data_IF_826487999327
#
_entry.id   IF_826487999327
#
_cell.length_a   1.000
_cell.length_b   1.000
_cell.length_c   1.000
_cell.angle_alpha   90.00
_cell.angle_beta   90.00
_cell.angle_gamma   90.00
#
_symmetry.space_group_name_H-M   'P 1'
#
loop_
_entity.id
_entity.type
_entity.pdbx_description
1 polymer ?
#
# COMPACT_ATOMS: atom_id res chain seq x y z
N UNK A 1 -87.93 25.35 -37.03
CA UNK A 1 -87.44 24.90 -38.73
C UNK A 1 -86.27 24.50 -38.93
N UNK A 2 -85.92 23.23 -38.60
CA UNK A 2 -85.37 22.12 -39.51
C UNK A 2 -84.87 21.12 -37.82
N UNK A 3 -84.97 20.22 -38.27
CA UNK A 3 -84.64 19.02 -38.02
C UNK A 3 -83.20 18.58 -37.69
N UNK A 4 -82.86 17.99 -36.63
CA UNK A 4 -81.42 17.24 -36.71
C UNK A 4 -81.65 15.81 -36.01
N UNK A 5 -81.61 14.75 -37.05
CA UNK A 5 -81.37 13.45 -37.18
C UNK A 5 -80.38 13.07 -36.19
N UNK A 6 -80.69 11.99 -35.34
CA UNK A 6 -79.30 11.21 -34.33
C UNK A 6 -78.97 10.05 -35.02
N UNK A 7 -77.84 9.78 -35.57
CA UNK A 7 -77.24 8.69 -36.13
C UNK A 7 -76.66 7.85 -34.26
N UNK A 8 -77.12 6.79 -34.35
CA UNK A 8 -76.65 5.94 -32.94
C UNK A 8 -75.11 5.11 -33.64
N UNK A 9 -74.06 4.94 -33.34
CA UNK A 9 -73.12 3.52 -33.91
C UNK A 9 -73.22 2.73 -32.84
N UNK A 10 -72.85 1.63 -32.60
CA UNK A 10 -73.11 0.75 -31.90
C UNK A 10 -71.55 0.45 -30.70
N UNK A 11 -71.21 0.66 -29.47
CA UNK A 11 -70.11 0.31 -29.27
C UNK A 11 -69.75 -1.00 -29.54
N UNK A 12 -68.27 -0.91 -29.65
CA UNK A 12 -67.16 -1.97 -29.73
C UNK A 12 -67.11 -2.31 -28.38
N UNK A 13 -66.98 -3.60 -28.59
CA UNK A 13 -66.88 -4.51 -27.32
C UNK A 13 -65.21 -4.96 -26.81
N UNK A 14 -64.50 -3.90 -26.07
CA UNK A 14 -63.18 -4.39 -25.95
C UNK A 14 -62.90 -5.28 -25.08
N UNK A 15 -62.11 -6.42 -25.56
CA UNK A 15 -62.20 -7.31 -24.97
C UNK A 15 -60.87 -7.16 -24.20
N UNK A 16 -60.71 -7.25 -22.39
CA UNK A 16 -60.09 -7.10 -21.69
C UNK A 16 -58.96 -8.83 -21.86
N UNK A 17 -57.71 -8.31 -22.46
CA UNK A 17 -57.03 -9.32 -22.22
C UNK A 17 -56.24 -9.20 -21.10
N UNK A 18 -56.33 -10.27 -20.35
CA UNK A 18 -55.67 -10.89 -19.00
C UNK A 18 -54.03 -10.36 -18.68
N UNK A 19 -53.29 -9.63 -18.12
CA UNK A 19 -52.38 -9.30 -17.94
C UNK A 19 -51.07 -10.39 -17.57
N UNK A 20 -50.71 -10.61 -19.04
CA UNK A 20 -49.14 -11.60 -18.66
C UNK A 20 -48.56 -11.55 -17.25
N UNK A 21 -48.37 -12.93 -16.78
CA UNK A 21 -47.09 -13.07 -15.33
C UNK A 21 -45.75 -12.31 -16.11
N UNK A 22 -45.53 -11.76 -15.25
CA UNK A 22 -44.17 -10.66 -15.03
C UNK A 22 -43.20 -12.24 -15.19
N UNK A 23 -42.21 -12.02 -16.30
CA UNK A 23 -40.81 -13.07 -16.37
C UNK A 23 -40.51 -13.39 -14.99
N UNK A 24 -40.29 -14.17 -14.24
CA UNK A 24 -40.08 -15.05 -13.44
C UNK A 24 -38.22 -14.07 -13.12
N UNK A 25 -38.10 -13.71 -11.95
CA UNK A 25 -36.79 -13.49 -12.04
C UNK A 25 -35.41 -14.42 -12.35
N UNK A 26 -34.61 -14.11 -13.36
CA UNK A 26 -33.71 -14.52 -13.77
C UNK A 26 -32.81 -14.93 -12.32
N UNK A 27 -32.74 -16.72 -12.20
CA UNK A 27 -32.09 -17.37 -11.19
C UNK A 27 -30.88 -16.64 -10.68
N UNK A 28 -30.84 -15.65 -9.64
CA UNK A 28 -29.30 -15.38 -8.59
C UNK A 28 -28.87 -15.85 -9.07
N UNK A 29 -27.30 -15.31 -9.65
CA UNK A 29 -26.00 -16.54 -10.14
C UNK A 29 -25.24 -17.01 -9.06
N UNK A 30 -25.79 -18.03 -8.60
CA UNK A 30 -25.31 -18.58 -7.18
C UNK A 30 -23.89 -18.28 -6.40
N UNK A 31 -24.19 -17.87 -5.09
CA UNK A 31 -23.07 -17.62 -4.13
C UNK A 31 -21.78 -17.92 -4.20
N UNK A 32 -20.56 -16.86 -4.65
CA UNK A 32 -19.07 -17.88 -4.20
C UNK A 32 -18.91 -17.75 -2.39
N UNK A 33 -18.57 -19.17 -2.39
CA UNK A 33 -18.39 -19.54 -1.02
C UNK A 33 -16.35 -19.71 -0.82
N UNK A 34 -16.22 -18.84 0.05
CA UNK A 34 -14.60 -18.85 -0.06
C UNK A 34 -14.46 -18.95 1.72
N UNK A 35 -13.04 -19.49 2.35
CA UNK A 35 -12.81 -19.22 3.73
C UNK A 35 -12.27 -17.97 3.47
N UNK A 36 -11.42 -17.10 3.27
CA UNK A 36 -11.10 -16.18 3.31
C UNK A 36 -10.89 -14.81 1.54
N UNK A 37 -11.60 -13.91 2.13
CA UNK A 37 -11.58 -12.74 0.85
C UNK A 37 -10.63 -11.80 1.50
N UNK A 38 -9.97 -11.25 0.64
CA UNK A 38 -8.95 -10.33 0.73
C UNK A 38 -9.44 -9.17 -0.17
N UNK A 39 -9.26 -7.66 0.16
CA UNK A 39 -9.20 -6.62 -0.58
C UNK A 39 -8.46 -5.42 -0.24
N UNK A 40 -7.68 -5.92 -1.87
CA UNK A 40 -6.89 -5.15 -2.13
C UNK A 40 -5.29 -5.87 -2.59
N UNK A 41 -5.00 -6.37 -3.69
CA UNK A 41 -3.63 -6.85 -4.12
C UNK A 41 -2.54 -6.00 -4.47
N UNK A 42 -1.92 -5.96 -2.83
CA UNK A 42 -0.99 -5.10 -2.41
C UNK A 42 -0.42 -5.97 -2.44
N UNK A 43 1.06 -4.99 -1.45
CA UNK A 43 2.30 -6.64 -0.94
C UNK A 43 1.71 -7.02 0.44
N UNK A 44 0.66 -6.48 1.25
CA UNK A 44 -0.17 -6.92 1.89
C UNK A 44 -0.72 -8.38 2.04
N UNK A 45 -1.78 -7.98 1.25
CA UNK A 45 -2.95 -8.69 0.19
C UNK A 45 -2.51 -9.50 -0.12
N UNK A 46 -1.50 -9.76 -1.01
CA UNK A 46 -1.44 -11.17 -1.64
C UNK A 46 -0.41 -11.89 -0.92
N UNK A 47 0.68 -10.95 -0.28
CA UNK A 47 1.23 -11.95 1.02
C UNK A 47 0.48 -12.73 1.79
N UNK A 48 -0.95 -12.29 1.96
CA UNK A 48 -2.07 -13.04 3.11
C UNK A 48 -2.62 -14.26 2.41
N UNK A 49 -3.12 -13.61 1.08
CA UNK A 49 -3.64 -14.93 0.08
C UNK A 49 -3.11 -15.50 0.07
N UNK A 50 -1.91 -15.69 -0.48
CA UNK A 50 -0.46 -16.52 -0.55
C UNK A 50 -0.10 -17.95 0.48
N UNK A 51 -0.19 -17.22 1.68
CA UNK A 51 0.34 -17.90 2.83
C UNK A 51 -1.04 -18.63 3.05
N UNK A 52 -2.24 -18.15 3.14
CA UNK A 52 -3.59 -18.69 3.42
C UNK A 52 -3.90 -20.11 2.14
N UNK A 53 -3.69 -19.74 0.87
CA UNK A 53 -4.06 -20.87 0.41
C UNK A 53 -2.97 -21.77 0.14
N UNK A 54 -1.86 -21.88 0.54
CA UNK A 54 -0.91 -22.83 0.87
C UNK A 54 -1.12 -23.60 2.07
N UNK A 55 -1.92 -22.50 2.98
CA UNK A 55 -1.73 -23.56 4.29
C UNK A 55 -3.19 -24.32 4.26
N UNK A 56 -4.03 -24.12 3.23
CA UNK A 56 -5.08 -25.07 2.28
C UNK A 56 -6.83 -24.54 2.23
N UNK A 57 -6.80 -23.15 2.61
CA UNK A 57 -8.27 -22.19 2.33
C UNK A 57 -8.26 -22.20 1.01
N UNK A 58 -9.87 -21.76 0.72
CA UNK A 58 -9.91 -21.08 -0.71
C UNK A 58 -10.14 -19.30 -0.34
N UNK A 59 -9.21 -19.43 -1.25
CA UNK A 59 -9.02 -17.63 -0.90
C UNK A 59 -9.72 -16.64 -2.26
N UNK A 60 -10.05 -15.22 -2.09
CA UNK A 60 -10.16 -15.00 -2.60
C UNK A 60 -10.07 -13.51 -2.96
N UNK A 61 -9.24 -12.65 -3.73
CA UNK A 61 -8.46 -11.25 -3.64
C UNK A 61 -9.28 -10.13 -4.55
N UNK A 62 -10.11 -9.43 -4.16
CA UNK A 62 -10.53 -8.21 -4.71
C UNK A 62 -9.52 -6.84 -5.06
N UNK A 63 -9.54 -6.62 -6.76
CA UNK A 63 -8.29 -5.54 -6.56
C UNK A 63 -9.66 -4.70 -7.50
N UNK A 64 -9.80 -3.32 -6.92
CA UNK A 64 -10.25 -2.49 -7.90
C UNK A 64 -9.44 -1.82 -9.41
N UNK A 65 -8.33 -2.14 -9.45
CA UNK A 65 -7.58 -1.59 -10.46
C UNK A 65 -7.17 -2.71 -11.77
N UNK A 66 -7.08 -3.04 -12.89
CA UNK A 66 -6.71 -3.66 -13.82
C UNK A 66 -5.77 -4.39 -14.03
N UNK A 67 -4.31 -4.01 -12.73
CA UNK A 67 -3.55 -4.39 -12.81
C UNK A 67 -3.16 -3.99 -11.61
N UNK A 68 -2.49 -5.18 -10.71
CA UNK A 68 -2.17 -4.44 -9.55
C UNK A 68 -0.78 -3.81 -9.37
N UNK A 69 -0.03 -3.40 -10.21
CA UNK A 69 1.11 -3.12 -10.67
C UNK A 69 0.88 -1.37 -11.09
N UNK A 70 -0.77 -0.92 -11.06
CA UNK A 70 -1.16 0.17 -11.90
C UNK A 70 -1.27 1.05 -11.14
N UNK A 71 -0.83 2.64 -11.37
CA UNK A 71 -1.28 3.47 -10.95
C UNK A 71 -0.22 3.04 -9.25
N UNK A 72 0.38 2.89 -8.85
CA UNK A 72 1.12 2.75 -7.77
C UNK A 72 1.87 4.34 -6.85
N UNK A 73 2.02 4.00 -5.85
CA UNK A 73 2.12 5.69 -5.00
C UNK A 73 3.44 4.74 -4.01
N UNK A 74 4.62 4.15 -4.51
CA UNK A 74 5.50 3.86 -4.02
C UNK A 74 6.66 3.79 -4.69
N UNK A 75 8.03 3.88 -3.95
CA UNK A 75 9.10 4.22 -5.09
C UNK A 75 9.28 2.55 -4.80
N UNK A 76 8.99 1.45 -3.96
CA UNK A 76 9.43 0.02 -4.26
C UNK A 76 10.54 -0.10 -3.26
N UNK A 77 11.28 0.48 -2.78
CA UNK A 77 12.47 0.34 -1.63
C UNK A 77 11.99 -1.11 -0.75
N UNK A 78 12.50 -2.16 -0.47
CA UNK A 78 12.64 -3.19 0.17
C UNK A 78 14.06 -3.34 1.32
N UNK A 79 13.96 -3.24 2.48
CA UNK A 79 15.06 -3.55 3.09
C UNK A 79 15.15 -4.74 3.22
N UNK A 80 16.77 -5.61 3.30
CA UNK A 80 17.29 -6.58 3.62
C UNK A 80 16.37 -7.54 4.35
N UNK A 81 15.82 -6.87 5.82
CA UNK A 81 14.55 -7.68 6.63
C UNK A 81 13.89 -8.21 6.01
N UNK A 82 13.14 -7.76 5.23
CA UNK A 82 12.01 -7.97 4.88
C UNK A 82 11.98 -9.28 3.82
N UNK A 83 13.11 -9.40 2.83
CA UNK A 83 14.01 -11.01 2.47
C UNK A 83 14.24 -11.70 3.19
N UNK A 84 14.88 -11.35 4.61
CA UNK A 84 15.23 -11.94 5.14
C UNK A 84 14.21 -12.84 6.29
N UNK A 85 12.67 -12.02 6.06
CA UNK A 85 11.91 -12.98 7.16
C UNK A 85 10.69 -13.49 6.17
N UNK A 86 10.73 -12.94 5.02
CA UNK A 86 10.28 -13.42 4.00
C UNK A 86 10.44 -13.99 3.02
N UNK A 87 10.87 -15.62 3.06
CA UNK A 87 11.26 -16.79 2.44
C UNK A 87 11.28 -16.37 1.00
N UNK A 88 9.75 -16.59 0.68
CA UNK A 88 9.74 -17.18 -1.28
C UNK A 88 10.04 -15.27 -1.97
N UNK A 89 10.39 -14.52 -0.97
CA UNK A 89 11.16 -13.30 -1.26
C UNK A 89 11.77 -13.55 -2.39
N UNK A 90 13.05 -14.75 -1.90
CA UNK A 90 14.12 -15.12 -2.81
C UNK A 90 13.66 -16.07 -4.33
N UNK A 91 12.69 -15.82 -4.61
CA UNK A 91 12.00 -16.51 -5.95
C UNK A 91 11.90 -15.50 -6.79
N UNK A 92 11.67 -14.13 -6.28
CA UNK A 92 11.66 -12.89 -6.95
C UNK A 92 12.45 -12.50 -8.16
N UNK A 93 12.43 -12.81 -9.65
CA UNK A 93 13.32 -12.57 -10.76
C UNK A 93 14.34 -11.56 -10.44
N UNK A 94 15.50 -11.87 -10.77
CA UNK A 94 16.27 -10.59 -10.46
C UNK A 94 16.77 -9.46 -11.03
N UNK A 95 15.22 -9.45 -12.58
CA UNK A 95 15.24 -8.78 -13.29
C UNK A 95 14.62 -7.86 -12.82
N UNK A 96 13.84 -7.55 -11.65
CA UNK A 96 12.81 -7.06 -11.51
C UNK A 96 13.34 -6.31 -9.79
N UNK A 97 14.48 -6.57 -9.11
CA UNK A 97 15.41 -5.48 -8.65
C UNK A 97 16.68 -5.57 -8.79
N UNK A 98 17.06 -4.47 -7.68
CA UNK A 98 18.61 -3.89 -8.08
C UNK A 98 18.91 -3.58 -6.26
N UNK A 99 19.79 -3.75 -6.48
CA UNK A 99 20.62 -3.70 -4.63
C UNK A 99 21.11 -2.59 -4.93
N UNK A 100 21.08 -1.76 -3.69
CA UNK A 100 21.55 -0.59 -3.50
C UNK A 100 22.33 -0.88 -1.69
N UNK A 101 23.51 -0.56 -1.76
CA UNK A 101 24.49 -0.80 -0.47
C UNK A 101 24.78 0.24 0.42
N UNK A 102 24.25 1.52 0.19
CA UNK A 102 24.42 2.65 1.01
C UNK A 102 23.44 3.53 1.39
N UNK A 103 23.55 4.23 1.87
CA UNK A 103 22.73 5.75 2.13
C UNK A 103 23.69 6.94 2.29
N UNK A 104 22.99 7.88 1.24
CA UNK A 104 23.73 9.40 1.05
C UNK A 104 22.82 10.41 1.96
N UNK A 105 23.21 10.92 3.26
CA UNK A 105 22.49 11.94 3.27
C UNK A 105 22.98 13.03 3.36
N UNK A 106 21.80 14.01 2.24
CA UNK A 106 22.51 15.41 2.28
C UNK A 106 21.54 16.29 3.47
N UNK A 107 22.49 17.46 3.91
CA UNK A 107 22.21 18.75 4.79
C UNK A 107 21.42 19.37 3.46
N UNK A 108 21.07 20.45 4.23
CA UNK A 108 20.43 21.32 3.53
C UNK A 108 21.33 22.66 2.51
N UNK A 109 22.94 22.39 3.21
CA UNK A 109 23.83 22.96 2.46
C UNK A 109 24.27 22.27 1.70
N UNK A 110 23.72 21.16 1.45
CA UNK A 110 24.43 20.20 0.15
C UNK A 110 25.90 19.08 0.82
N UNK A 111 26.09 18.94 1.86
CA UNK A 111 27.62 18.90 2.42
C UNK A 111 26.56 17.49 3.18
N UNK A 112 27.25 16.50 2.78
CA UNK A 112 27.03 14.71 2.91
C UNK A 112 27.71 14.17 3.81
N UNK A 113 26.87 13.00 4.07
CA UNK A 113 27.75 11.95 5.04
C UNK A 113 26.89 10.68 4.48
N UNK A 114 27.98 9.51 4.65
CA UNK A 114 27.56 8.37 3.70
C UNK A 114 27.79 7.27 4.92
N UNK A 115 26.04 6.31 4.56
CA UNK A 115 26.11 5.39 5.41
C UNK A 115 26.18 4.48 5.07
N UNK A 116 26.95 3.50 5.48
CA UNK A 116 27.05 2.20 5.09
C UNK A 116 27.01 1.17 6.56
N UNK A 117 26.22 -0.55 6.25
CA UNK A 117 26.51 -1.45 7.26
C UNK A 117 26.43 -2.72 6.56
N UNK A 118 27.88 -3.19 7.41
CA UNK A 118 28.40 -4.31 6.66
C UNK A 118 27.58 -5.63 6.31
N UNK A 119 27.31 -5.95 5.37
CA UNK A 119 26.33 -6.93 5.31
C UNK A 119 24.92 -6.50 4.66
N UNK A 120 24.56 -5.68 5.18
CA UNK A 120 23.42 -5.05 4.75
C UNK A 120 23.01 -4.58 3.69
N UNK A 121 21.97 -4.19 3.06
CA UNK A 121 21.59 -3.87 1.58
C UNK A 121 19.91 -3.51 1.66
N UNK A 122 19.50 -2.45 0.84
CA UNK A 122 18.20 -2.79 -0.37
C UNK A 122 17.66 -3.22 -1.43
N UNK A 123 16.42 -3.42 -1.73
CA UNK A 123 16.16 -3.53 -3.10
C UNK A 123 15.48 -2.25 -3.78
N UNK A 124 16.05 -1.94 -4.60
CA UNK A 124 15.59 -1.12 -5.57
C UNK A 124 15.01 -2.17 -6.16
N UNK A 125 13.18 -1.70 -6.72
CA UNK A 125 12.59 -2.44 -7.33
C UNK A 125 11.83 -1.69 -8.46
N UNK A 126 11.33 -2.40 -9.81
CA UNK A 126 10.11 -2.48 -10.51
C UNK A 126 8.86 -2.86 -9.85
N UNK A 127 8.26 -2.09 -8.99
CA UNK A 127 7.08 -2.04 -8.30
C UNK A 127 6.22 -2.80 -8.66
N UNK A 128 5.71 -2.34 -10.06
CA UNK A 128 4.85 -2.55 -11.09
C UNK A 128 5.06 -3.98 -11.42
N UNK A 129 5.91 -4.11 -12.33
CA UNK A 129 6.50 -5.73 -12.06
C UNK A 129 6.51 -6.81 -11.38
N UNK A 130 6.96 -6.21 -9.84
CA UNK A 130 7.03 -6.97 -8.67
C UNK A 130 5.43 -7.43 -8.02
N UNK A 131 4.53 -6.33 -8.15
CA UNK A 131 3.24 -6.39 -7.99
C UNK A 131 2.44 -7.63 -8.77
N UNK A 132 2.86 -7.43 -10.19
CA UNK A 132 2.08 -8.37 -10.91
C UNK A 132 2.70 -9.88 -10.99
N UNK A 133 4.25 -10.21 -10.97
CA UNK A 133 4.51 -11.10 -10.27
C UNK A 133 4.23 -11.79 -9.15
N UNK A 134 3.63 -11.02 -8.39
CA UNK A 134 2.90 -11.45 -6.46
C UNK A 134 1.42 -11.99 -7.30
N UNK A 135 1.45 -11.52 -8.06
CA UNK A 135 -0.52 -11.42 -8.55
C UNK A 135 0.23 -13.00 -9.07
N UNK A 136 0.58 -13.39 -10.03
CA UNK A 136 1.31 -14.77 -10.81
C UNK A 136 1.47 -15.62 -9.59
N UNK A 137 2.56 -15.29 -8.53
CA UNK A 137 2.59 -16.42 -7.49
C UNK A 137 1.60 -16.82 -6.90
N UNK A 138 0.53 -15.65 -6.42
CA UNK A 138 -0.79 -16.05 -5.48
C UNK A 138 -1.73 -16.89 -6.35
N UNK A 139 -1.45 -16.95 -7.89
CA UNK A 139 -2.67 -17.26 -8.54
C UNK A 139 -1.72 -18.72 -8.17
N UNK A 140 -1.15 -19.09 -8.79
CA UNK A 140 0.06 -20.49 -8.85
C UNK A 140 -0.31 -21.30 -7.38
N UNK A 141 -0.42 -20.56 -6.56
CA UNK A 141 -1.14 -20.98 -5.11
C UNK A 141 -2.63 -21.24 -4.98
N UNK A 142 -2.97 -21.33 -6.30
CA UNK A 142 -4.76 -21.17 -6.14
C UNK A 142 -5.54 -20.09 -5.84
N UNK A 143 -4.71 -18.55 -5.54
CA UNK A 143 -5.49 -17.74 -5.45
C UNK A 143 -6.43 -17.32 -6.20
N UNK A 144 -7.86 -17.18 -6.21
CA UNK A 144 -8.52 -16.14 -7.17
C UNK A 144 -8.15 -14.65 -7.05
N UNK A 145 -7.72 -14.38 -7.84
CA UNK A 145 -7.29 -12.91 -8.28
C UNK A 145 -8.26 -12.07 -9.03
N UNK A 146 -9.43 -11.62 -8.41
CA UNK A 146 -9.93 -10.54 -9.45
C UNK A 146 -9.51 -8.83 -9.53
N UNK A 147 -8.89 -8.76 -10.43
CA UNK A 147 -8.66 -7.89 -11.08
C UNK A 147 -10.27 -7.01 -11.60
N UNK A 148 -9.74 -5.38 -11.42
CA UNK A 148 -10.96 -4.48 -12.21
C UNK A 148 -12.31 -4.94 -11.10
N UNK A 149 -12.08 -5.32 -9.38
CA UNK A 149 -13.17 -5.85 -9.24
C UNK A 149 -13.22 -4.78 -7.48
N UNK A 150 -14.59 -3.91 -7.95
CA UNK A 150 -14.21 -2.91 -7.00
C UNK A 150 -14.94 -3.84 -5.27
N UNK A 151 -14.35 -3.23 -4.29
CA UNK A 151 -15.22 -3.37 -2.93
C UNK A 151 -15.77 -2.60 -2.65
N UNK A 152 -17.10 -2.26 -2.10
CA UNK A 152 -17.88 -1.83 -1.34
C UNK A 152 -18.55 -1.44 -0.55
N UNK A 153 -18.61 -2.67 -0.05
CA UNK A 153 -19.18 -2.33 1.19
C UNK A 153 -19.55 -4.18 1.73
N UNK A 154 -19.42 -5.00 3.32
CA UNK A 154 -19.67 -6.14 3.56
C UNK A 154 -21.27 -6.18 4.60
N UNK A 155 -21.47 -6.68 4.88
CA UNK A 155 -22.34 -7.46 5.77
C UNK A 155 -22.30 -8.54 6.30
N UNK A 156 -22.27 -8.62 8.04
CA UNK A 156 -22.49 -9.76 8.63
C UNK A 156 -23.68 -10.66 8.54
N UNK A 157 -23.94 -11.52 8.07
CA UNK A 157 -25.25 -11.93 7.97
C UNK A 157 -24.71 -13.56 8.36
N UNK A 158 -25.31 -14.06 9.36
CA UNK A 158 -25.26 -15.54 9.49
C UNK A 158 -23.83 -16.40 10.01
N UNK A 159 -22.97 -15.46 10.88
CA UNK A 159 -22.13 -16.10 11.20
C UNK A 159 -20.91 -15.93 9.65
N UNK A 160 -20.86 -15.63 8.89
CA UNK A 160 -20.17 -14.72 7.52
C UNK A 160 -20.01 -13.63 6.69
N UNK A 161 -19.38 -13.09 6.61
CA UNK A 161 -19.27 -11.78 5.82
C UNK A 161 -19.83 -12.14 4.27
N UNK A 162 -20.66 -11.08 3.80
CA UNK A 162 -21.68 -11.19 2.32
C UNK A 162 -21.01 -9.87 1.72
N UNK A 163 -20.44 -9.87 0.96
CA UNK A 163 -19.99 -8.83 -0.38
C UNK A 163 -20.14 -8.93 -1.44
N UNK A 164 -21.55 -8.02 -1.70
CA UNK A 164 -21.95 -7.85 -3.17
C UNK A 164 -20.62 -7.03 -4.05
N UNK A 165 -20.62 -7.63 -5.19
CA UNK A 165 -19.91 -6.86 -6.39
C UNK A 165 -20.70 -6.38 -7.37
N UNK A 166 -20.06 -5.06 -8.06
CA UNK A 166 -21.21 -4.64 -8.86
C UNK A 166 -21.02 -5.43 -10.22
N UNK A 167 -20.56 -6.69 -10.66
CA UNK A 167 -20.92 -7.28 -11.78
C UNK A 167 -20.24 -8.96 -10.96
N UNK A 168 -21.57 -9.86 -11.08
CA UNK A 168 -21.04 -11.29 -10.45
C UNK A 168 -22.14 -11.38 -9.64
N UNK A 169 -21.88 -12.78 -9.07
CA UNK A 169 -22.76 -13.19 -7.52
C UNK A 169 -21.97 -12.81 -6.55
N UNK A 170 -22.89 -12.69 -5.64
CA UNK A 170 -22.19 -12.23 -4.25
C UNK A 170 -21.13 -13.37 -3.09
N UNK A 171 -20.48 -12.48 -2.80
CA UNK A 171 -18.94 -13.53 -2.46
C UNK A 171 -19.67 -13.64 -0.74
N UNK A 172 -19.53 -14.62 -0.29
CA UNK A 172 -19.48 -14.87 0.81
C UNK A 172 -18.11 -15.95 1.68
N UNK A 173 -17.82 -15.04 2.36
CA UNK A 173 -16.83 -14.96 3.20
C UNK A 173 -16.72 -15.73 5.15
N UNK A 174 -15.95 -16.62 5.13
CA UNK A 174 -15.92 -16.98 6.68
C UNK A 174 -14.94 -16.06 7.01
N UNK A 175 -13.79 -15.24 6.50
CA UNK A 175 -13.50 -14.12 7.02
C UNK A 175 -12.46 -13.39 5.94
N UNK A 176 -12.58 -11.99 6.70
CA UNK A 176 -12.48 -11.21 5.35
C UNK A 176 -10.99 -10.28 6.11
N UNK A 177 -10.03 -10.01 5.34
CA UNK A 177 -8.55 -8.85 5.35
C UNK A 177 -8.82 -7.67 4.34
N UNK A 178 -8.93 -6.94 4.96
CA UNK A 178 -8.80 -5.07 4.27
C UNK A 178 -6.97 -5.25 4.06
N UNK A 179 -6.54 -5.12 3.00
CA UNK A 179 -5.81 -4.42 2.47
C UNK A 179 -4.92 -3.58 1.22
N UNK A 180 -6.54 -2.63 1.21
CA UNK A 180 -6.91 -2.05 0.30
C UNK A 180 -6.06 -0.49 0.52
N UNK A 181 -5.33 -0.46 1.37
CA UNK A 181 -4.41 1.23 1.11
C UNK A 181 -5.02 1.70 2.34
N UNK A 182 -4.32 3.10 2.08
CA UNK A 182 -4.40 4.40 3.21
C UNK A 182 -5.36 4.80 3.51
N UNK A 183 -6.51 4.67 2.25
CA UNK A 183 -7.71 5.26 2.16
C UNK A 183 -8.76 4.01 2.06
N UNK A 184 -8.53 2.80 3.23
CA UNK A 184 -9.68 1.94 3.27
C UNK A 184 -10.47 1.70 3.13
N UNK A 185 -11.49 1.18 2.48
CA UNK A 185 -12.84 1.24 1.84
C UNK A 185 -13.47 0.03 3.04
N UNK A 186 -12.71 -1.11 3.25
CA UNK A 186 -13.19 -1.92 4.68
C UNK A 186 -13.32 -1.40 5.83
N UNK A 187 -12.28 -0.32 5.89
CA UNK A 187 -12.07 0.13 7.43
C UNK A 187 -13.55 0.99 7.59
N UNK A 188 -13.78 1.90 6.33
CA UNK A 188 -15.29 2.71 6.17
C UNK A 188 -16.06 1.53 6.26
N UNK A 189 -16.09 0.78 5.78
CA UNK A 189 -17.79 -0.50 5.59
C UNK A 189 -17.94 -1.02 6.79
N UNK A 190 -16.34 -1.59 7.54
CA UNK A 190 -16.69 -2.18 8.85
C UNK A 190 -16.71 -0.90 10.22
N UNK A 191 -16.40 0.21 10.02
CA UNK A 191 -16.66 1.24 11.36
C UNK A 191 -15.47 0.94 12.03
N UNK A 192 -13.82 0.69 11.44
CA UNK A 192 -12.87 0.40 12.28
C UNK A 192 -12.50 2.23 12.26
N UNK A 193 -11.05 1.92 12.19
CA UNK A 193 -10.27 3.31 12.24
C UNK A 193 -9.54 3.30 10.90
N UNK A 194 -9.36 4.70 10.84
CA UNK A 194 -8.87 5.08 9.65
C UNK A 194 -7.52 6.32 9.63
N UNK A 195 -6.70 6.25 8.94
CA UNK A 195 -5.64 7.14 8.29
C UNK A 195 -6.00 8.37 8.55
N UNK A 196 -5.81 9.35 9.39
CA UNK A 196 -5.65 11.13 9.38
C UNK A 196 -4.33 11.90 9.25
N UNK A 197 -3.47 10.74 9.31
CA UNK A 197 -2.03 12.03 9.41
C UNK A 197 -1.22 11.06 8.11
N UNK A 198 -0.64 11.79 7.36
CA UNK A 198 -0.08 11.83 5.86
C UNK A 198 0.81 12.20 5.64
N UNK A 199 1.98 11.82 5.12
CA UNK A 199 2.58 12.51 4.23
C UNK A 199 2.14 12.52 2.63
N UNK A 200 2.46 13.45 1.67
CA UNK A 200 1.62 13.43 0.54
C UNK A 200 3.21 13.67 -0.59
N UNK A 201 3.68 12.77 -1.26
CA UNK A 201 4.38 12.33 -2.14
C UNK A 201 4.51 12.83 -3.68
N UNK A 202 6.00 13.04 -4.10
CA UNK A 202 5.32 13.14 -5.62
C UNK A 202 7.16 12.17 -5.90
N UNK A 203 6.83 11.87 -7.29
CA UNK A 203 8.25 10.86 -8.23
C UNK A 203 8.16 10.75 -9.61
N UNK A 204 9.83 11.21 -10.11
CA UNK A 204 9.49 10.90 -11.67
C UNK A 204 10.03 9.90 -11.47
N UNK A 205 10.07 9.16 -12.69
CA UNK A 205 10.84 8.24 -12.51
C UNK A 205 11.78 8.81 -14.61
N UNK A 206 13.20 8.72 -14.55
CA UNK A 206 13.61 9.15 -15.74
C UNK A 206 14.31 8.10 -15.73
N UNK A 207 14.65 8.16 -17.23
CA UNK A 207 16.07 7.40 -18.44
C UNK A 207 17.15 7.93 -18.41
N UNK A 208 18.56 7.14 -18.08
CA UNK A 208 19.38 7.94 -18.45
C UNK A 208 19.85 9.43 -17.31
N UNK A 209 19.06 9.31 -16.16
CA UNK A 209 19.65 10.03 -15.06
C UNK A 209 21.10 9.66 -14.50
N UNK A 210 21.58 10.75 -14.38
CA UNK A 210 23.26 10.48 -13.40
C UNK A 210 23.24 11.05 -12.12
N UNK A 211 23.65 9.88 -11.36
CA UNK A 211 24.12 10.12 -9.78
C UNK A 211 25.40 9.04 -9.57
N UNK A 212 25.60 8.62 -8.55
CA UNK A 212 26.00 7.66 -7.47
C UNK A 212 25.42 6.51 -7.78
N UNK A 213 26.28 5.64 -8.00
CA UNK A 213 25.42 4.49 -8.08
C UNK A 213 25.20 3.73 -6.86
N UNK A 214 24.93 2.29 -6.78
CA UNK A 214 24.34 1.65 -5.34
C UNK A 214 24.33 2.74 -4.26
N UNK A 215 23.43 3.84 -4.39
CA UNK A 215 23.20 4.79 -3.06
C UNK A 215 21.84 5.35 -3.10
N UNK A 216 21.45 4.95 -2.52
CA UNK A 216 19.71 5.91 -1.96
C UNK A 216 20.45 7.00 -1.47
N UNK A 217 19.93 8.15 -2.34
CA UNK A 217 19.89 9.61 -1.75
C UNK A 217 19.06 10.08 -1.00
N UNK A 218 19.58 10.64 -0.13
CA UNK A 218 18.30 11.29 0.93
C UNK A 218 18.67 12.70 1.05
N UNK A 219 17.74 13.79 1.02
CA UNK A 219 17.73 14.80 0.93
C UNK A 219 17.05 15.61 1.99
N UNK A 220 17.40 16.14 3.34
CA UNK A 220 17.21 16.92 3.82
C UNK A 220 16.79 18.20 3.86
N UNK A 221 15.53 18.90 3.74
CA UNK A 221 15.26 20.52 3.18
C UNK A 221 13.92 20.61 3.66
N UNK A 222 13.81 21.57 4.71
CA UNK A 222 12.45 21.96 5.61
C UNK A 222 11.95 22.58 4.55
N UNK A 223 12.57 23.67 3.50
CA UNK A 223 11.94 24.69 2.49
C UNK A 223 11.01 24.03 1.63
N UNK A 224 11.90 22.63 0.89
CA UNK A 224 11.39 21.76 -0.37
C UNK A 224 10.22 20.46 0.41
N UNK A 225 10.72 20.17 1.70
CA UNK A 225 10.20 19.01 2.55
C UNK A 225 9.73 19.07 3.39
N UNK A 226 8.88 20.19 3.73
CA UNK A 226 8.77 20.61 5.02
C UNK A 226 8.28 19.00 6.06
N UNK A 227 8.90 18.60 6.88
CA UNK A 227 8.49 17.42 7.59
C UNK A 227 8.87 16.37 7.01
N UNK A 228 9.20 15.79 6.15
CA UNK A 228 9.71 14.68 5.33
C UNK A 228 11.80 15.22 4.54
N UNK A 229 11.48 14.23 3.25
CA UNK A 229 12.60 14.18 2.64
C UNK A 229 12.69 14.63 1.39
N UNK A 230 13.42 15.21 0.57
CA UNK A 230 13.38 14.23 -1.00
C UNK A 230 14.49 12.96 -1.19
N UNK A 231 14.15 12.33 -2.07
CA UNK A 231 15.01 11.23 -2.66
C UNK A 231 15.70 11.21 -4.00
N UNK A 232 16.38 10.26 -4.30
CA UNK A 232 17.23 9.92 -5.79
C UNK A 232 17.48 8.35 -5.40
N UNK A 233 17.54 7.54 -6.53
CA UNK A 233 17.98 6.42 -6.43
C UNK A 233 17.93 6.10 -7.63
N UNK A 234 19.01 5.23 -8.53
CA UNK A 234 19.51 4.39 -9.52
C UNK A 234 18.18 3.21 -9.33
N UNK A 235 17.13 3.01 -10.29
CA UNK A 235 16.17 2.04 -10.29
C UNK A 235 16.19 0.54 -10.72
N UNK A 236 15.30 0.11 -11.24
CA UNK A 236 15.57 -1.25 -12.41
C UNK A 236 14.52 -0.56 -13.74
N UNK A 237 15.63 -0.18 -14.64
CA UNK A 237 15.53 0.30 -15.57
C UNK A 237 15.43 1.78 -15.92
N UNK A 238 14.94 2.35 -14.52
CA UNK A 238 14.77 3.72 -14.10
C UNK A 238 15.24 4.58 -13.45
N UNK A 239 15.53 5.44 -13.18
CA UNK A 239 15.91 6.55 -11.83
C UNK A 239 14.42 7.41 -11.53
N UNK A 240 14.89 6.88 -10.02
CA UNK A 240 13.58 7.35 -9.36
C UNK A 240 13.77 8.88 -8.48
N UNK A 241 13.43 10.29 -8.69
CA UNK A 241 13.65 10.89 -8.01
C UNK A 241 12.33 11.74 -7.60
N UNK A 242 12.03 12.20 -6.18
CA UNK A 242 10.97 12.67 -5.55
C UNK A 242 10.94 13.27 -4.19
N UNK A 243 9.85 13.81 -3.36
CA UNK A 243 10.45 14.50 -2.34
C UNK A 243 8.50 14.33 -1.97
N UNK A 244 8.53 14.29 -0.49
CA UNK A 244 7.06 14.37 0.37
C UNK A 244 7.03 15.03 1.25
N UNK A 245 6.23 15.56 1.70
CA UNK A 245 5.74 16.54 2.84
C UNK A 245 4.74 16.23 3.88
N UNK A 246 5.08 16.91 4.92
CA UNK A 246 3.86 16.89 5.72
C UNK A 246 2.43 17.20 5.25
N UNK A 247 1.15 16.76 5.36
CA UNK A 247 0.12 17.24 5.02
C UNK A 247 -0.96 17.74 6.39
N UNK A 248 -0.79 19.06 6.08
CA UNK A 248 -1.49 20.31 7.01
C UNK A 248 -2.73 20.47 6.21
N UNK A 249 -3.47 20.66 7.17
CA UNK A 249 -5.17 21.41 6.69
C UNK A 249 -4.72 22.51 5.56
N UNK A 250 -3.82 23.54 5.73
CA UNK A 250 -4.00 24.80 4.76
C UNK A 250 -2.66 24.25 3.81
N UNK A 251 -2.43 23.29 3.60
CA UNK A 251 -1.02 23.42 2.67
C UNK A 251 -1.47 22.88 0.75
N UNK A 252 -2.23 24.37 1.08
CA UNK A 252 -2.82 24.72 -0.70
C UNK A 252 -1.90 25.02 -1.50
N UNK A 253 -0.87 24.28 -2.11
CA UNK A 253 -0.16 23.90 -3.12
C UNK A 253 0.11 23.01 -4.02
N UNK A 254 0.11 22.65 -5.44
CA UNK A 254 0.66 21.16 -5.45
C UNK A 254 2.30 21.12 -5.31
N UNK A 255 2.44 20.29 -4.50
CA UNK A 255 4.04 19.42 -4.41
C UNK A 255 4.57 19.76 -5.99
N UNK A 256 6.12 20.64 -6.08
CA UNK A 256 6.47 20.22 -7.58
C UNK A 256 7.59 19.68 -7.15
N UNK A 257 8.40 19.08 -8.19
CA UNK A 257 9.63 18.33 -8.21
C UNK A 257 10.76 19.24 -8.34
N UNK A 258 10.34 20.13 -9.45
CA UNK A 258 11.56 21.26 -9.87
C UNK A 258 12.24 21.96 -9.12
N UNK A 259 11.70 22.65 -8.11
CA UNK A 259 12.90 22.78 -7.09
C UNK A 259 13.78 22.16 -6.59
N UNK A 260 13.48 20.71 -6.23
CA UNK A 260 14.47 20.00 -5.69
C UNK A 260 15.49 19.47 -6.52
N UNK A 261 14.95 19.15 -8.38
CA UNK A 261 16.11 18.96 -9.59
C UNK A 261 16.87 20.18 -9.47
N UNK A 262 16.44 21.49 -9.58
CA UNK A 262 17.82 22.46 -9.26
C UNK A 262 18.35 22.32 -8.44
N UNK A 263 18.24 22.08 -7.21
CA UNK A 263 19.01 22.11 -6.18
C UNK A 263 20.04 21.10 -5.95
N UNK A 264 19.53 19.80 -6.53
CA UNK A 264 20.13 18.87 -6.51
C UNK A 264 21.28 18.27 -7.65
N UNK A 265 21.28 19.25 -8.87
CA UNK A 265 21.76 19.41 -9.76
C UNK A 265 23.36 19.02 -10.05
N UNK A 266 24.12 19.59 -8.98
CA UNK A 266 24.97 19.09 -8.88
C UNK A 266 25.71 18.04 -8.42
N UNK A 267 24.27 16.74 -8.33
CA UNK A 267 24.88 15.54 -7.69
C UNK A 267 23.86 14.30 -8.43
N UNK A 268 22.65 14.75 -8.94
CA UNK A 268 21.49 14.15 -9.42
C UNK A 268 21.18 14.91 -10.95
N UNK A 269 21.54 14.41 -11.84
CA UNK A 269 21.21 15.47 -12.98
C UNK A 269 19.83 14.44 -14.12
N UNK A 270 18.91 14.70 -14.21
CA UNK A 270 17.96 13.85 -15.01
C UNK A 270 18.63 13.63 -16.03
N UNK A 271 17.96 12.78 -17.12
CA UNK A 271 18.49 12.96 -18.26
C UNK A 271 17.75 14.30 -18.90
N UNK A 272 17.46 14.59 -20.42
CA UNK A 272 17.59 15.55 -20.80
C UNK A 272 15.97 15.06 -21.27
N UNK A 273 15.59 14.38 -21.31
CA UNK A 273 14.55 13.34 -21.66
C UNK A 273 13.38 13.75 -20.61
N UNK A 274 11.85 14.14 -21.17
CA UNK A 274 10.79 13.96 -19.83
C UNK A 274 10.70 12.54 -19.03
N UNK A 275 10.13 13.04 -17.89
CA UNK A 275 9.96 11.72 -17.09
C UNK A 275 9.05 10.49 -17.70
N UNK A 276 9.56 9.28 -17.77
CA UNK A 276 8.49 8.24 -18.36
C UNK A 276 7.65 8.27 -17.77
N UNK A 277 7.31 8.21 -16.35
CA UNK A 277 6.50 8.16 -15.46
C UNK A 277 6.03 9.44 -14.40
N UNK A 278 5.13 9.43 -13.36
CA UNK A 278 4.51 10.44 -12.47
C UNK A 278 4.18 9.59 -11.72
N UNK A 279 4.37 10.16 -10.64
CA UNK A 279 3.33 9.40 -9.26
C UNK A 279 3.45 10.19 -7.91
N UNK A 280 2.56 10.33 -7.95
CA UNK A 280 1.76 10.83 -6.38
C UNK A 280 1.03 10.30 -5.89
N UNK A 281 0.84 10.39 -4.59
CA UNK A 281 0.22 9.28 -3.37
C UNK A 281 0.46 10.11 -1.91
N UNK A 282 -0.76 9.39 -1.35
CA UNK A 282 -0.82 9.55 0.15
C UNK A 282 -0.18 8.40 1.05
N UNK A 283 0.84 8.86 1.43
CA UNK A 283 1.23 7.60 3.12
C UNK A 283 1.17 7.54 4.23
N UNK A 284 0.64 7.26 5.13
CA UNK A 284 0.52 7.47 6.47
C UNK A 284 1.16 7.13 6.92
N UNK A 285 1.56 7.82 8.50
CA UNK A 285 2.18 8.69 9.09
C UNK A 285 2.68 8.61 10.55
N UNK A 286 0.44 7.75 10.93
CA UNK A 286 0.45 8.39 11.95
C UNK A 286 0.60 6.75 13.14
N UNK A 287 1.54 6.14 12.03
CA UNK A 287 1.47 4.31 12.85
C UNK A 287 0.58 3.84 12.64
N UNK A 288 0.19 2.47 13.29
CA UNK A 288 -1.01 1.49 13.56
C UNK A 288 -1.85 2.13 14.05
N UNK A 289 -3.18 2.04 13.77
CA UNK A 289 -4.62 2.74 14.03
C UNK A 289 -5.28 1.79 15.28
N UNK A 290 -5.80 2.18 16.04
CA UNK A 290 -6.39 1.83 17.53
C UNK A 290 -7.34 0.49 17.55
N UNK A 291 -8.23 0.53 15.93
CA UNK A 291 -9.02 -0.34 16.09
C UNK A 291 -8.89 -1.14 14.41
N UNK A 292 -8.52 -1.94 14.33
CA UNK A 292 -7.81 -2.48 12.79
C UNK A 292 -8.61 -4.00 12.88
N UNK A 293 -9.52 -4.42 13.69
CA UNK A 293 -10.06 -5.49 13.62
C UNK A 293 -11.56 -5.59 14.38
N UNK A 294 -12.15 -6.30 13.69
CA UNK A 294 -14.00 -6.93 14.37
C UNK A 294 -14.35 -8.17 13.93
N UNK A 295 -14.76 -9.00 14.47
CA UNK A 295 -15.83 -10.11 14.16
C UNK A 295 -15.53 -10.64 12.61
N UNK A 296 -14.25 -11.41 12.87
CA UNK A 296 -13.61 -12.63 11.58
C UNK A 296 -13.18 -11.41 10.84
N UNK A 297 -12.35 -10.10 10.87
CA UNK A 297 -11.80 -9.30 10.04
C UNK A 297 -10.65 -8.57 10.43
N UNK A 298 -9.94 -8.04 10.05
CA UNK A 298 -8.56 -7.34 10.25
C UNK A 298 -8.15 -6.42 8.98
N UNK A 299 -7.58 -5.33 9.21
CA UNK A 299 -6.70 -4.71 8.16
C UNK A 299 -5.34 -4.88 8.30
N UNK A 300 -4.40 -5.32 7.24
CA UNK A 300 -3.17 -5.55 7.15
C UNK A 300 -2.54 -4.24 6.47
N UNK A 301 -1.38 -4.34 6.30
CA UNK A 301 -0.51 -3.04 6.10
C UNK A 301 -0.76 -1.35 5.64
N UNK A 302 -1.07 -1.20 4.89
CA UNK A 302 -1.49 0.67 4.72
C UNK A 302 -2.49 1.15 5.92
N UNK A 303 -3.34 0.03 5.11
CA UNK A 303 -4.56 0.02 5.56
C UNK A 303 -5.21 0.32 7.27
N UNK A 304 -4.18 -0.41 7.50
CA UNK A 304 -3.42 -0.53 9.43
C UNK A 304 -3.08 0.69 9.53
N UNK A 305 -2.36 1.07 9.21
CA UNK A 305 -1.19 2.38 9.45
C UNK A 305 -0.15 1.17 9.66
N UNK A 306 0.01 0.49 9.18
CA UNK A 306 1.25 -0.26 9.16
C UNK A 306 3.24 0.31 8.19
N UNK A 307 2.63 1.46 8.38
CA UNK A 307 3.84 2.49 7.91
C UNK A 307 4.43 2.91 9.10
N UNK A 308 6.28 3.00 8.96
CA UNK A 308 6.82 3.57 10.00
C UNK A 308 6.72 4.74 9.88
N UNK A 309 6.61 5.76 10.73
CA UNK A 309 6.29 7.04 11.20
C UNK A 309 7.39 7.93 10.49
N UNK A 310 8.60 7.20 10.93
CA UNK A 310 10.24 8.09 10.36
C UNK A 310 10.53 7.98 9.06
N UNK A 311 10.28 6.62 8.88
CA UNK A 311 11.04 6.52 7.23
C UNK A 311 10.07 6.23 6.27
N UNK A 312 8.59 6.40 6.38
CA UNK A 312 7.87 5.96 5.48
C UNK A 312 7.38 4.41 4.86
N UNK A 313 8.87 3.88 5.46
CA UNK A 313 8.98 2.46 4.95
C UNK A 313 7.95 1.23 5.43
N UNK A 314 7.07 0.80 4.40
CA UNK A 314 6.05 0.03 4.88
C UNK A 314 6.09 -0.94 4.25
N UNK A 315 6.61 -1.10 3.14
CA UNK A 315 6.14 -2.37 2.06
C UNK A 315 6.91 -4.13 3.60
N UNK A 316 8.07 -3.70 4.32
CA UNK A 316 8.55 -5.02 4.96
C UNK A 316 7.45 -5.24 6.02
N UNK A 317 6.52 -4.84 6.55
CA UNK A 317 5.77 -4.83 7.38
C UNK A 317 4.31 -4.92 7.36
N UNK A 318 4.00 -4.55 5.73
CA UNK A 318 3.10 -5.21 4.90
C UNK A 318 3.02 -6.95 5.03
N UNK A 319 4.61 -7.13 3.60
CA UNK A 319 4.79 -8.67 3.88
C UNK A 319 4.45 -9.17 5.03
N UNK A 320 5.25 -8.99 5.68
CA UNK A 320 5.58 -9.87 7.09
C UNK A 320 4.19 -9.98 7.33
N UNK A 321 3.54 -9.11 8.07
CA UNK A 321 1.96 -9.22 8.95
C UNK A 321 0.82 -9.06 7.85
N UNK A 322 0.90 -9.31 6.69
CA UNK A 322 0.08 -9.90 5.57
C UNK A 322 0.82 -11.89 5.36
N UNK A 323 1.71 -12.06 5.48
CA UNK A 323 1.90 -13.76 5.35
C UNK A 323 1.28 -14.05 6.82
N UNK A 324 1.87 -13.47 8.22
CA UNK A 324 1.45 -13.88 9.26
C UNK A 324 -0.22 -13.86 9.38
N UNK A 325 -0.49 -13.02 8.96
CA UNK A 325 -2.30 -12.99 8.67
C UNK A 325 -3.14 -13.98 7.76
N UNK A 326 -2.57 -14.38 6.93
CA UNK A 326 -3.18 -15.14 6.11
C UNK A 326 -2.71 -17.25 7.04
N UNK A 327 -1.65 -16.98 7.22
CA UNK A 327 -1.19 -18.36 8.86
C UNK A 327 -2.41 -18.23 9.22
N UNK A 328 -2.51 -16.79 10.32
CA UNK A 328 -3.44 -16.69 11.98
C UNK A 328 -4.76 -17.20 10.93
N UNK A 329 -5.12 -16.35 9.81
CA UNK A 329 -6.69 -17.07 9.63
C UNK A 329 -6.69 -18.34 8.92
N UNK A 330 -5.75 -19.22 8.46
CA UNK A 330 -6.07 -20.32 8.00
C UNK A 330 -6.00 -21.30 9.59
N UNK A 331 -5.09 -21.15 10.12
CA UNK A 331 -5.72 -21.85 11.88
C UNK A 331 -6.65 -21.60 12.43
N UNK A 332 -7.19 -20.89 12.34
CA UNK A 332 -8.70 -20.08 12.76
C UNK A 332 -9.60 -21.02 11.91
N UNK A 333 -9.48 -20.98 10.52
CA UNK A 333 -10.08 -21.61 10.24
C UNK A 333 -10.60 -23.22 10.26
N UNK A 334 -9.35 -23.79 10.39
CA UNK A 334 -9.20 -25.11 11.01
C UNK A 334 -9.50 -25.88 11.85
N UNK A 335 -9.78 -24.39 13.12
CA UNK A 335 -10.35 -24.93 14.31
C UNK A 335 -9.00 -24.54 15.66
N UNK A 336 -7.40 -24.62 14.20
CA UNK A 336 -6.79 -24.89 15.53
C UNK A 336 -6.20 -23.71 16.57
N UNK A 337 -7.13 -22.87 16.40
CA UNK A 337 -6.65 -21.28 16.97
C UNK A 337 -7.62 -20.19 17.14
N UNK A 338 -8.04 -19.33 18.06
CA UNK A 338 -9.06 -18.54 18.08
C UNK A 338 -9.13 -17.52 17.10
N UNK A 339 -10.54 -16.71 17.11
CA UNK A 339 -10.02 -15.64 16.35
C UNK A 339 -8.90 -14.51 15.88
N UNK A 340 -8.23 -14.03 15.25
CA UNK A 340 -6.96 -13.77 15.06
C UNK A 340 -7.32 -12.18 15.15
N UNK A 341 -8.86 -11.58 14.96
CA UNK A 341 -9.36 -10.43 15.38
C UNK A 341 -9.14 -10.05 17.06
N UNK A 342 -8.81 -10.91 17.95
CA UNK A 342 -8.53 -10.37 19.24
C UNK A 342 -7.27 -10.89 19.90
N UNK A 343 -6.48 -11.09 19.07
CA UNK A 343 -4.92 -11.60 19.72
C UNK A 343 -3.84 -11.51 18.86
N UNK A 344 -4.14 -11.37 17.09
CA UNK A 344 -3.17 -11.52 16.37
C UNK A 344 -2.66 -9.92 16.11
N UNK A 345 -3.80 -9.44 16.26
CA UNK A 345 -3.44 -7.69 15.98
C UNK A 345 -3.03 -7.00 17.04
N UNK A 346 -2.85 -7.90 18.14
CA UNK A 346 -2.16 -6.89 19.19
C UNK A 346 -0.76 -7.47 19.27
N UNK A 347 -0.48 -8.21 18.05
CA UNK A 347 1.21 -8.18 17.69
C UNK A 347 1.18 -7.21 16.63
N UNK A 348 1.19 -6.21 16.31
CA UNK A 348 1.28 -5.00 15.75
C UNK A 348 2.33 -4.13 15.86
N UNK A 349 2.99 -3.69 15.15
CA UNK A 349 4.50 -3.12 15.48
C UNK A 349 3.91 -1.71 16.30
N UNK A 350 4.56 -1.71 17.25
CA UNK A 350 3.65 -0.26 18.01
C UNK A 350 4.05 1.12 17.73
N UNK A 351 5.35 0.97 17.48
CA UNK A 351 5.80 2.30 16.70
C UNK A 351 6.81 3.53 17.82
N UNK A 352 6.12 2.84 19.16
CA UNK A 352 6.23 4.03 19.90
C UNK A 352 7.32 5.55 19.67
N UNK A 353 8.87 4.89 19.56
CA UNK A 353 9.81 5.67 19.55
C UNK A 353 9.44 6.12 18.44
N UNK A 354 9.53 5.39 17.61
CA UNK A 354 9.42 5.97 15.86
C UNK A 354 8.40 7.07 15.70
N UNK A 355 7.40 7.16 16.42
CA UNK A 355 6.16 8.14 16.57
C UNK A 355 6.69 9.16 17.27
N UNK A 356 7.92 9.07 18.69
CA UNK A 356 8.14 10.09 19.44
C UNK A 356 9.47 10.77 18.22
N UNK A 357 10.21 10.21 17.65
CA UNK A 357 10.98 10.47 16.77
C UNK A 357 10.43 11.76 15.88
N UNK A 358 9.26 11.27 15.27
CA UNK A 358 8.60 11.76 14.01
C UNK A 358 7.89 13.14 14.95
N UNK A 359 7.34 13.29 16.08
CA UNK A 359 6.93 14.23 16.35
C UNK A 359 7.66 15.07 16.76
N UNK A 360 8.65 14.95 17.00
CA UNK A 360 10.30 16.02 17.54
C UNK A 360 11.35 16.30 15.94
N UNK A 361 11.25 15.47 15.22
CA UNK A 361 10.95 16.16 13.98
C UNK A 361 9.82 16.98 13.41
N UNK A 362 8.95 16.38 13.22
CA UNK A 362 7.96 17.70 12.86
C UNK A 362 7.91 18.75 13.70
N UNK A 363 8.36 19.05 14.80
CA UNK A 363 8.25 20.13 15.68
C UNK A 363 9.79 20.62 15.66
N UNK A 364 10.69 20.12 15.14
CA UNK A 364 11.89 20.78 15.91
C UNK A 364 13.25 20.74 14.64
N UNK A 365 12.63 20.26 13.15
CA UNK A 365 13.77 20.12 11.98
C UNK A 365 13.92 22.27 11.52
N UNK A 366 15.43 21.75 12.09
CA UNK A 366 15.90 23.31 11.64
C UNK A 366 17.12 23.10 10.40
N UNK A 367 16.86 23.32 9.89
CA UNK A 367 18.03 23.35 8.77
C UNK A 367 19.19 24.14 8.95
N UNK A 368 19.53 24.74 10.03
CA UNK A 368 21.02 24.98 10.72
C UNK A 368 21.12 23.61 11.42
N UNK A 369 20.35 23.16 12.02
CA UNK A 369 20.75 21.93 13.12
C UNK A 369 21.23 20.64 11.75
N UNK A 370 21.07 20.49 10.86
CA UNK A 370 21.13 19.59 9.88
C UNK A 370 22.94 20.03 9.55
N UNK A 371 22.92 21.49 8.75
CA UNK A 371 24.26 21.72 8.09
C UNK A 371 25.06 21.52 8.80
N UNK A 372 24.94 21.63 10.34
CA UNK A 372 26.19 21.80 11.10
C UNK A 372 26.73 20.43 12.39
N UNK A 373 25.74 19.96 12.42
CA UNK A 373 25.31 18.55 12.95
C UNK A 373 25.34 17.25 12.49
N UNK A 374 25.12 17.09 10.71
CA UNK A 374 25.04 15.77 10.38
C UNK A 374 26.14 15.01 10.21
N UNK A 375 27.30 16.06 9.81
CA UNK A 375 28.77 15.25 10.27
C UNK A 375 29.13 14.77 11.50
N UNK A 376 28.58 15.15 12.82
CA UNK A 376 29.02 14.32 13.60
C UNK A 376 28.62 13.03 14.19
N UNK A 377 29.73 12.65 15.14
CA UNK A 377 29.90 10.71 14.77
C UNK A 377 28.11 10.16 15.99
N UNK A 378 27.39 11.44 16.32
CA UNK A 378 25.92 10.58 16.93
C UNK A 378 24.68 10.99 16.23
N UNK A 379 25.01 12.41 15.39
CA UNK A 379 23.70 12.66 14.23
C UNK A 379 24.04 10.96 13.43
N UNK A 380 25.44 10.68 12.92
CA UNK A 380 25.67 9.36 11.95
C UNK A 380 25.08 8.09 12.81
N UNK A 381 25.51 7.80 14.00
CA UNK A 381 24.86 6.86 14.78
C UNK A 381 23.41 6.83 14.88
N UNK A 382 22.59 7.85 14.82
CA UNK A 382 20.80 8.19 14.78
C UNK A 382 20.73 8.08 13.14
N UNK A 383 20.97 8.40 12.47
CA UNK A 383 20.65 7.86 10.59
C UNK A 383 21.19 6.29 10.82
N UNK A 384 22.03 6.27 10.95
CA UNK A 384 22.22 4.28 10.88
C UNK A 384 21.16 3.81 11.88
N UNK A 385 21.06 3.88 13.05
CA UNK A 385 19.79 3.38 13.43
C UNK A 385 18.53 3.29 13.04
N UNK A 386 18.29 4.80 12.30
CA UNK A 386 17.07 4.72 11.40
C UNK A 386 16.83 4.03 10.01
N UNK A 387 18.13 3.80 9.40
CA UNK A 387 18.20 3.05 8.08
C UNK A 387 18.30 2.03 8.31
N UNK A 388 19.14 1.20 9.18
CA UNK A 388 19.91 -0.22 9.54
C UNK A 388 19.42 -1.05 10.67
N UNK A 389 18.16 -0.50 11.30
CA UNK A 389 17.98 -1.39 12.18
C UNK A 389 18.81 -1.92 12.91
N UNK A 390 19.83 -1.21 14.09
CA UNK A 390 20.26 -1.64 14.22
C UNK A 390 21.54 -2.79 13.84
N UNK A 391 21.85 -3.24 12.60
CA UNK A 391 22.37 -4.96 12.21
C UNK A 391 23.23 -3.54 11.76
N UNK A 392 23.88 -2.79 11.95
CA UNK A 392 25.33 -1.90 11.53
C UNK A 392 26.15 -1.82 13.18
N UNK A 393 26.93 -2.77 12.71
CA UNK A 393 28.36 -3.06 13.85
C UNK A 393 28.34 -3.79 14.95
N UNK A 394 28.69 -5.21 14.58
CA UNK A 394 29.61 -5.99 15.26
C UNK A 394 30.72 -6.42 14.13
N UNK A 395 31.54 -6.03 14.14
CA UNK A 395 32.74 -6.51 12.72
C UNK A 395 32.92 -7.89 14.37
N UNK A 396 32.90 -9.07 13.95
CA UNK A 396 33.74 -10.17 14.73
C UNK A 396 34.79 -9.60 15.13
N UNK A 397 34.95 -9.26 16.70
CA UNK A 397 36.47 -9.34 16.84
C UNK A 397 37.38 -10.79 16.60
N UNK A 398 38.48 -10.15 16.07
CA UNK A 398 39.52 -11.14 15.41
C UNK A 398 40.21 -12.10 16.76
#
# INVERSE_FOLDING_TARGET
>A
MHTSSSFFSPLASSSCAAPQPAPAPAASPGNIKVDLLVVGASFAGLACARAAALAGLSVMVLEKKSSAGAKLHTTGIIVKDAVDSVPWLAEVPPALVRRIEGVRLYAPNMRHVDLHAPGYWFWATDAPALLDWMVGSARASGVDVRLGTLFEQALWLNGRWEVPVTQGPCITATYLVGADGPHSRVAKALGLSRNTRFLYGIEHEYQGARMAPGLLHCFIDRKLAPGYIGWALDGVGVSQIGLARRMVHDSAGALKLDPLLRKIASVVTPGDAPPVAVRAGMIPCGGVLPVVARERALLVGDAAGMVSPVTAGGIHTALLHGERAGEAVARFVRGEAGDPATWFVRGYPGFRLKRALRWAFDHFQSDWMFNHLLGTPQMRRVAELIYFHRKGGSLPKS
#
